data_IF_787327958916
#
_entry.id   IF_787327958916
#
_cell.length_a   1.000
_cell.length_b   1.000
_cell.length_c   1.000
_cell.angle_alpha   90.00
_cell.angle_beta   90.00
_cell.angle_gamma   90.00
#
_symmetry.space_group_name_H-M   'P 1'
#
loop_
_entity.id
_entity.type
_entity.pdbx_description
1 polymer ?
#
# COMPACT_ATOMS: atom_id res chain seq x y z
N UNK A 1 15.19 4.87 -11.90
CA UNK A 1 13.43 5.30 -10.93
C UNK A 1 12.93 3.96 -11.08
N UNK A 2 12.61 3.36 -10.23
CA UNK A 2 12.05 1.79 -9.88
C UNK A 2 11.08 2.34 -9.25
N UNK A 3 9.72 2.08 -10.74
CA UNK A 3 8.05 2.20 -10.41
C UNK A 3 7.85 0.79 -9.97
N UNK A 4 7.43 0.60 -9.15
CA UNK A 4 6.94 -0.58 -8.41
C UNK A 4 5.28 -1.23 -8.78
N UNK A 5 5.83 -1.33 -9.62
CA UNK A 5 3.97 -1.56 -10.12
C UNK A 5 4.43 -2.89 -11.31
N UNK A 6 3.14 -3.57 -12.04
CA UNK A 6 3.55 -4.96 -12.88
C UNK A 6 3.92 -4.16 -14.12
N UNK A 7 4.27 -4.99 -15.04
CA UNK A 7 4.88 -4.51 -16.31
C UNK A 7 4.09 -4.26 -17.01
N UNK A 8 2.68 -4.18 -17.26
CA UNK A 8 1.31 -3.78 -18.04
C UNK A 8 0.97 -2.24 -17.53
N UNK A 9 0.91 -2.52 -16.20
CA UNK A 9 0.46 -0.94 -15.68
C UNK A 9 1.92 0.37 -15.70
N UNK A 10 3.60 -0.20 -15.67
CA UNK A 10 4.37 0.34 -16.42
C UNK A 10 4.34 1.12 -17.72
N UNK A 11 3.89 -0.20 -18.81
CA UNK A 11 3.72 0.39 -20.02
C UNK A 11 2.27 1.38 -20.38
N UNK A 12 1.57 1.13 -19.54
CA UNK A 12 0.27 2.00 -19.67
C UNK A 12 0.20 3.30 -18.69
N UNK A 13 1.61 3.55 -17.98
CA UNK A 13 1.35 4.72 -17.00
C UNK A 13 0.28 4.78 -15.87
N UNK A 14 0.02 3.69 -15.49
CA UNK A 14 -0.60 3.33 -14.30
C UNK A 14 -0.45 3.88 -12.84
N UNK A 15 -0.64 4.29 -11.97
CA UNK A 15 -0.07 4.88 -10.73
C UNK A 15 -0.81 4.06 -9.83
N UNK A 16 -0.34 3.68 -8.43
CA UNK A 16 -1.32 2.57 -7.92
C UNK A 16 -2.55 3.90 -6.92
N UNK A 17 -2.87 2.66 -6.26
CA UNK A 17 -4.14 3.29 -5.55
C UNK A 17 -4.62 2.56 -4.49
N UNK A 18 -5.29 3.69 -3.86
CA UNK A 18 -5.47 3.43 -2.27
C UNK A 18 -7.18 3.53 -2.10
N UNK A 19 -7.82 2.50 -1.16
CA UNK A 19 -8.72 3.04 -0.78
C UNK A 19 -8.81 2.45 1.02
N UNK A 20 -9.49 3.82 1.50
CA UNK A 20 -9.63 3.74 2.90
C UNK A 20 -11.56 3.20 3.22
N UNK A 21 -11.34 1.92 3.35
CA UNK A 21 -12.70 1.24 3.57
C UNK A 21 -13.27 0.72 4.72
N UNK A 22 -12.23 0.72 5.30
CA UNK A 22 -12.16 0.21 7.04
C UNK A 22 -11.31 0.38 8.16
N UNK A 23 -10.85 1.58 8.37
CA UNK A 23 -9.61 1.51 8.81
C UNK A 23 -9.03 2.48 9.72
N UNK A 24 -8.74 2.15 11.40
CA UNK A 24 -8.97 2.47 12.53
C UNK A 24 -8.33 3.94 12.51
N UNK A 25 -7.39 3.86 11.74
CA UNK A 25 -6.88 5.36 11.66
C UNK A 25 -7.13 6.65 11.32
N UNK A 26 -8.75 6.13 10.06
CA UNK A 26 -9.35 7.61 9.98
C UNK A 26 -10.29 8.43 10.99
N UNK A 27 -10.65 7.19 12.45
CA UNK A 27 -11.24 7.79 13.18
C UNK A 27 -10.32 8.07 14.21
N UNK A 28 -9.52 7.31 15.04
CA UNK A 28 -8.45 7.15 15.93
C UNK A 28 -7.13 6.75 15.81
N UNK A 29 -6.42 6.31 14.98
CA UNK A 29 -5.75 5.78 14.70
C UNK A 29 -4.65 6.67 14.11
N UNK A 30 -2.95 6.48 13.87
CA UNK A 30 -2.25 7.21 13.61
C UNK A 30 -2.45 7.56 11.94
N UNK A 31 -2.40 8.60 11.73
CA UNK A 31 -1.99 9.48 10.24
C UNK A 31 -0.43 10.07 9.92
N UNK A 32 0.58 9.41 9.35
CA UNK A 32 1.79 9.78 9.12
C UNK A 32 1.74 10.65 7.88
N UNK A 33 2.73 11.62 8.29
CA UNK A 33 3.38 12.16 7.39
C UNK A 33 4.67 11.87 6.69
N UNK A 34 4.69 10.70 5.86
CA UNK A 34 5.69 9.89 5.65
C UNK A 34 6.76 10.65 4.52
N UNK A 35 8.06 11.04 5.39
CA UNK A 35 9.38 11.05 3.86
C UNK A 35 9.88 9.71 3.66
N UNK A 36 9.84 9.45 2.25
CA UNK A 36 10.23 8.05 2.00
C UNK A 36 11.11 8.00 1.35
N UNK A 37 12.07 7.03 1.77
CA UNK A 37 13.46 7.06 1.15
C UNK A 37 13.96 5.70 0.90
N UNK A 38 15.13 5.41 0.21
CA UNK A 38 16.00 3.96 -0.68
C UNK A 38 16.39 3.84 0.63
N UNK A 39 17.00 2.75 0.94
CA UNK A 39 18.23 1.97 1.46
C UNK A 39 19.48 3.07 1.80
N UNK A 40 20.07 3.57 0.83
CA UNK A 40 20.88 4.88 0.67
C UNK A 40 20.38 6.27 1.43
N UNK A 41 19.49 6.48 1.95
CA UNK A 41 18.50 7.30 2.26
C UNK A 41 18.58 8.54 1.46
N UNK A 42 18.01 7.95 0.06
CA UNK A 42 17.30 9.27 -1.05
C UNK A 42 16.42 9.30 -0.93
N UNK A 43 15.57 10.48 -0.95
CA UNK A 43 14.22 10.62 -1.14
C UNK A 43 13.74 9.98 -2.51
N UNK A 44 13.27 8.98 -2.96
CA UNK A 44 11.98 8.50 -3.60
C UNK A 44 10.89 8.69 -3.91
N UNK A 45 9.94 8.49 -5.10
CA UNK A 45 8.83 9.04 -5.17
C UNK A 45 7.60 7.58 -5.14
N UNK A 46 6.59 7.36 -4.17
CA UNK A 46 6.35 6.07 -4.40
C UNK A 46 4.74 6.23 -4.80
N UNK A 47 4.04 5.40 -5.36
CA UNK A 47 2.74 5.32 -5.46
C UNK A 47 1.84 4.98 -3.94
N UNK A 48 0.75 5.63 -4.68
CA UNK A 48 -0.76 5.49 -3.42
C UNK A 48 -0.87 3.96 -2.88
N UNK A 49 -1.07 3.05 -2.36
CA UNK A 49 -1.42 1.54 -1.81
C UNK A 49 -0.05 1.34 -1.96
N UNK A 50 1.21 1.67 -1.44
CA UNK A 50 2.29 1.17 -1.14
C UNK A 50 2.53 1.25 0.29
N UNK A 51 2.70 -0.36 0.35
CA UNK A 51 3.28 -0.78 1.73
C UNK A 51 4.46 0.14 2.20
N UNK A 52 4.61 0.64 3.38
CA UNK A 52 5.85 1.31 3.91
C UNK A 52 5.99 0.78 6.10
N UNK A 53 7.49 0.76 5.61
CA UNK A 53 7.60 0.77 7.14
C UNK A 53 7.55 1.81 7.81
N UNK A 54 6.94 2.65 8.57
CA UNK A 54 7.23 4.38 9.43
C UNK A 54 8.59 4.23 10.57
N UNK A 55 9.18 4.90 10.31
CA UNK A 55 10.36 4.70 11.18
C UNK A 55 10.29 6.13 12.26
N UNK A 56 11.77 6.61 12.37
CA UNK A 56 11.71 7.69 13.30
C UNK A 56 11.13 8.95 12.65
N UNK A 57 10.99 10.17 13.99
CA UNK A 57 10.31 11.52 13.49
C UNK A 57 11.63 12.19 13.11
N UNK A 58 11.27 12.93 11.93
CA UNK A 58 12.15 14.03 10.66
C UNK A 58 12.50 14.79 11.67
N UNK A 59 11.79 15.19 12.44
CA UNK A 59 12.41 16.55 13.12
C UNK A 59 11.68 18.22 12.93
N UNK A 60 10.98 17.58 11.63
CA UNK A 60 10.08 19.12 10.71
C UNK A 60 8.71 18.70 10.77
N UNK A 61 8.15 19.62 11.82
CA UNK A 61 6.74 19.04 12.41
C UNK A 61 6.48 17.86 13.27
N UNK A 62 5.28 17.88 13.44
CA UNK A 62 5.15 17.21 14.77
C UNK A 62 4.61 15.75 14.31
N UNK A 63 4.44 15.91 12.93
CA UNK A 63 3.74 14.37 12.71
C UNK A 63 4.79 13.83 11.51
N UNK A 64 5.97 14.36 10.89
CA UNK A 64 6.51 14.06 9.72
C UNK A 64 6.97 12.55 10.08
N UNK A 65 7.34 11.62 9.92
CA UNK A 65 8.48 10.93 9.77
C UNK A 65 9.29 10.04 8.78
N UNK A 66 10.21 9.47 8.88
CA UNK A 66 10.47 8.74 7.59
C UNK A 66 10.56 8.02 7.44
N UNK A 67 10.33 7.41 6.49
CA UNK A 67 9.80 5.63 6.36
C UNK A 67 10.48 5.04 4.98
N UNK A 68 10.86 3.78 4.91
CA UNK A 68 10.62 3.01 3.42
C UNK A 68 9.90 2.10 2.94
N UNK A 69 10.49 1.70 1.93
CA UNK A 69 9.55 0.78 1.71
C UNK A 69 9.46 -0.63 2.48
N UNK A 70 8.35 -1.14 2.54
CA UNK A 70 8.47 -2.55 3.79
C UNK A 70 8.89 -3.77 3.03
N UNK A 71 9.81 -4.16 4.29
CA UNK A 71 10.35 -5.58 3.63
C UNK A 71 9.51 -6.47 4.57
N UNK A 72 9.40 -7.72 3.92
CA UNK A 72 8.65 -9.32 4.29
C UNK A 72 8.52 -9.08 5.79
N UNK A 73 9.43 -8.66 6.29
CA UNK A 73 9.42 -8.85 8.12
C UNK A 73 9.05 -8.24 8.82
N UNK A 74 8.35 -6.66 8.09
CA UNK A 74 8.12 -5.43 8.84
C UNK A 74 6.72 -5.37 9.00
N UNK A 75 5.98 -4.91 10.29
CA UNK A 75 4.69 -4.30 9.96
C UNK A 75 5.00 -3.64 8.97
N UNK A 76 3.27 -2.82 8.21
CA UNK A 76 3.34 -2.08 7.47
C UNK A 76 2.08 -0.88 7.84
N UNK A 77 2.60 0.33 6.98
CA UNK A 77 1.56 1.83 7.41
C UNK A 77 1.52 1.31 5.52
N UNK A 78 0.23 2.39 5.09
CA UNK A 78 0.21 2.27 3.71
C UNK A 78 -0.37 3.80 2.98
N UNK A 79 0.37 3.88 1.81
CA UNK A 79 0.48 5.55 1.61
C UNK A 79 -1.32 5.49 1.02
N UNK A 80 -2.09 6.62 0.89
CA UNK A 80 -2.99 7.37 0.51
C UNK A 80 -3.05 8.51 0.34
N UNK A 81 -2.87 9.20 -0.25
CA UNK A 81 -2.70 11.23 -0.42
C UNK A 81 -3.90 11.20 -1.45
N UNK A 82 -4.54 11.91 -0.62
CA UNK A 82 -6.14 12.49 -1.41
C UNK A 82 -5.53 12.85 -2.90
N UNK A 83 -6.26 12.35 -3.67
CA UNK A 83 -5.72 13.12 -5.02
C UNK A 83 -6.26 14.40 -5.14
N UNK A 84 -4.84 14.84 -5.91
CA UNK A 84 -4.70 16.68 -5.37
C UNK A 84 -5.77 16.87 -7.01
N UNK A 85 -7.02 17.23 -6.61
CA UNK A 85 -8.25 17.64 -7.81
C UNK A 85 -8.20 18.97 -7.98
N UNK A 86 -6.77 19.66 -8.18
CA UNK A 86 -6.72 21.20 -8.77
C UNK A 86 -6.90 21.36 -10.36
N UNK A 87 -7.86 22.06 -10.84
CA UNK A 87 -8.04 22.30 -12.21
C UNK A 87 -7.95 21.07 -13.21
N UNK A 88 -8.50 20.26 -13.64
CA UNK A 88 -8.77 20.15 -15.02
C UNK A 88 -10.16 19.17 -14.97
N UNK A 89 -11.39 19.91 -15.54
CA UNK A 89 -12.65 19.37 -16.22
C UNK A 89 -12.68 18.04 -15.88
N UNK A 90 -13.67 17.24 -16.11
CA UNK A 90 -14.20 16.33 -16.25
C UNK A 90 -14.49 16.22 -17.43
N UNK A 91 -13.22 14.63 -18.40
CA UNK A 91 -13.21 14.26 -19.06
C UNK A 91 -13.21 12.53 -18.27
N UNK A 92 -13.65 11.53 -18.75
CA UNK A 92 -13.06 10.22 -17.80
C UNK A 92 -12.37 9.60 -18.49
N UNK A 93 -11.11 10.08 -18.87
CA UNK A 93 -9.88 9.73 -19.46
C UNK A 93 -8.54 11.02 -19.35
N UNK A 94 -9.18 12.11 -18.90
CA UNK A 94 -8.65 12.83 -18.77
C UNK A 94 -7.88 13.65 -17.73
N UNK A 95 -7.66 13.22 -16.58
CA UNK A 95 -6.82 13.06 -15.31
C UNK A 95 -5.69 11.95 -15.14
N UNK A 96 -4.80 12.72 -14.87
CA UNK A 96 -3.68 11.79 -14.82
C UNK A 96 -3.70 12.21 -13.26
N UNK A 97 -4.14 11.44 -12.41
CA UNK A 97 -4.68 11.21 -11.43
C UNK A 97 -3.63 11.27 -10.77
N UNK A 98 -2.94 12.08 -10.05
CA UNK A 98 -1.62 12.39 -8.87
C UNK A 98 -1.07 11.08 -8.22
N UNK A 99 -1.72 9.84 -8.45
CA UNK A 99 -1.41 8.96 -7.18
C UNK A 99 -0.16 8.08 -7.20
N UNK A 100 0.93 8.90 -7.87
CA UNK A 100 2.47 9.24 -7.48
C UNK A 100 3.00 10.44 -6.50
N UNK A 101 3.41 10.07 -5.52
CA UNK A 101 3.95 10.81 -4.18
C UNK A 101 5.23 11.36 -5.08
N UNK A 102 5.68 12.48 -5.37
CA UNK A 102 6.90 12.82 -5.57
C UNK A 102 8.17 12.78 -4.49
N UNK A 103 9.22 12.25 -4.79
CA UNK A 103 10.26 12.31 -3.72
C UNK A 103 10.81 13.28 -3.21
N UNK A 104 10.79 13.28 -2.08
CA UNK A 104 11.38 14.46 -1.28
C UNK A 104 10.40 15.02 -0.47
N UNK A 105 8.95 14.88 -0.46
CA UNK A 105 7.82 15.77 -0.30
C UNK A 105 7.03 14.15 0.71
N UNK A 106 6.18 14.94 1.87
CA UNK A 106 6.00 13.98 2.67
C UNK A 106 4.58 13.27 2.04
N UNK A 107 4.30 12.16 2.30
CA UNK A 107 3.13 11.03 2.06
C UNK A 107 1.95 10.87 2.64
N UNK A 108 0.92 11.19 3.06
CA UNK A 108 -0.22 10.77 3.71
C UNK A 108 -0.29 9.23 3.70
N UNK A 109 0.18 8.46 4.90
CA UNK A 109 -0.05 7.21 5.31
C UNK A 109 -0.80 6.13 6.36
N UNK A 110 -1.58 5.94 6.34
CA UNK A 110 -2.51 5.04 7.38
C UNK A 110 -2.00 4.30 8.25
N UNK A 111 -1.87 4.09 8.84
CA UNK A 111 -1.17 2.76 10.22
C UNK A 111 -2.44 1.87 9.63
N UNK A 112 -1.71 0.89 9.60
CA UNK A 112 -2.87 -0.65 9.62
C UNK A 112 -2.85 -1.35 11.08
N UNK A 113 -3.71 -1.14 11.70
CA UNK A 113 -3.89 -1.91 13.08
C UNK A 113 -3.66 -3.49 12.83
N UNK A 114 -3.06 -3.88 14.52
CA UNK A 114 -2.85 -5.48 14.27
C UNK A 114 -4.63 -5.75 14.65
N UNK A 115 -4.40 -6.78 14.27
CA UNK A 115 -6.45 -7.42 14.46
C UNK A 115 -6.65 -7.84 15.51
N UNK A 116 -5.63 -7.48 16.52
CA UNK A 116 -6.14 -7.85 17.99
C UNK A 116 -6.63 -6.69 18.55
N UNK A 117 -6.26 -5.56 17.94
CA UNK A 117 -6.93 -4.17 18.15
C UNK A 117 -7.96 -3.58 17.34
N UNK A 118 -7.71 -4.04 15.78
CA UNK A 118 -9.13 -3.51 15.02
C UNK A 118 -8.91 -4.48 13.59
N UNK A 119 -9.72 -4.87 13.45
CA UNK A 119 -10.13 -5.89 11.65
C UNK A 119 -9.56 -5.04 10.89
N UNK A 120 -8.96 -3.92 10.21
CA UNK A 120 -8.59 -3.15 9.54
C UNK A 120 -9.18 -3.71 8.01
N UNK A 121 -9.86 -3.15 7.02
CA UNK A 121 -9.88 -3.39 5.64
C UNK A 121 -9.50 -1.97 4.74
N UNK A 122 -8.40 -2.43 4.24
CA UNK A 122 -8.35 -1.36 3.03
C UNK A 122 -8.22 -1.60 1.31
N UNK A 123 -8.25 -1.10 0.10
CA UNK A 123 -8.19 -1.70 -1.02
C UNK A 123 -7.05 -0.87 -1.60
N UNK A 124 -6.27 -1.36 -2.52
CA UNK A 124 -5.49 -1.04 -3.23
C UNK A 124 -5.61 -1.64 -4.68
N UNK A 125 -5.30 -1.33 -5.92
CA UNK A 125 -5.26 -2.09 -7.40
C UNK A 125 -4.51 -3.21 -7.85
N UNK A 126 -5.59 -4.21 -8.14
CA UNK A 126 -4.78 -5.30 -8.78
C UNK A 126 -3.43 -5.37 -9.31
N UNK A 127 -3.41 -4.19 -10.14
CA UNK A 127 -2.15 -4.18 -10.91
C UNK A 127 -0.95 -3.78 -9.98
N UNK A 128 -1.14 -3.61 -8.83
CA UNK A 128 0.10 -3.46 -8.21
C UNK A 128 0.49 -4.28 -7.54
N UNK A 129 -0.02 -5.97 -7.78
CA UNK A 129 0.25 -7.12 -7.47
C UNK A 129 1.67 -7.56 -8.72
N UNK A 130 2.46 -8.16 -7.96
CA UNK A 130 3.10 -8.96 -8.86
C UNK A 130 2.98 -9.95 -10.03
N UNK A 131 3.05 -9.84 -10.89
CA UNK A 131 2.36 -10.54 -12.71
C UNK A 131 2.72 -12.23 -11.95
N UNK A 132 4.03 -12.57 -11.31
CA UNK A 132 3.98 -13.79 -11.00
C UNK A 132 2.79 -14.41 -9.81
N UNK A 133 2.46 -13.88 -9.50
CA UNK A 133 1.26 -14.10 -8.40
C UNK A 133 -0.13 -12.91 -8.81
N UNK A 134 -0.55 -12.61 -9.85
CA UNK A 134 -1.94 -11.83 -10.31
C UNK A 134 -2.73 -12.75 -10.60
N UNK A 135 -2.65 -14.10 -10.77
CA UNK A 135 -3.66 -15.02 -11.14
C UNK A 135 -4.22 -15.88 -9.73
N UNK A 136 -3.07 -15.35 -8.60
CA UNK A 136 -3.91 -15.87 -6.99
C UNK A 136 -4.57 -14.56 -6.43
N UNK A 137 -4.64 -13.50 -6.90
CA UNK A 137 -5.68 -12.27 -6.44
C UNK A 137 -7.09 -12.96 -6.45
N UNK A 138 -7.63 -13.79 -5.75
CA UNK A 138 -8.86 -14.05 -5.72
C UNK A 138 -9.67 -14.19 -4.59
N UNK A 139 -10.94 -14.02 -4.16
CA UNK A 139 -11.48 -13.91 -2.71
C UNK A 139 -11.11 -15.05 -2.11
N UNK A 140 -10.81 -14.30 -0.43
CA UNK A 140 -10.08 -15.90 0.55
C UNK A 140 -8.53 -16.02 0.45
N UNK A 141 -7.97 -15.55 -0.75
CA UNK A 141 -6.34 -15.63 -0.92
C UNK A 141 -5.65 -14.66 0.14
N UNK A 142 -4.44 -15.19 0.02
CA UNK A 142 -3.70 -14.36 0.99
C UNK A 142 -2.87 -12.92 0.65
N UNK A 143 -2.50 -12.20 1.47
CA UNK A 143 -1.85 -11.07 0.54
C UNK A 143 -0.70 -10.30 1.35
N UNK A 144 0.93 -10.39 0.74
CA UNK A 144 1.30 -10.59 1.58
C UNK A 144 2.68 -9.24 1.36
N UNK A 145 3.63 -8.38 1.16
CA UNK A 145 4.67 -7.76 0.41
C UNK A 145 5.97 -8.52 0.04
N UNK A 146 5.92 -7.52 -1.01
CA UNK A 146 7.63 -8.55 -2.02
C UNK A 146 8.76 -8.26 -1.28
N UNK A 147 8.65 -6.87 -0.37
CA UNK A 147 9.95 -6.17 0.22
C UNK A 147 10.48 -5.31 -0.75
N UNK A 148 9.80 -4.96 -1.98
CA UNK A 148 10.15 -4.09 -2.91
C UNK A 148 9.24 -3.03 -3.56
N UNK A 149 7.69 -3.19 -2.87
CA UNK A 149 6.80 -2.50 -2.62
C UNK A 149 5.80 -2.71 -3.73
N UNK A 150 5.49 -3.98 -4.19
CA UNK A 150 4.56 -4.52 -4.69
C UNK A 150 4.10 -5.72 -4.13
N UNK A 151 2.63 -6.16 -4.27
CA UNK A 151 1.97 -6.69 -3.04
C UNK A 151 1.97 -8.61 -3.83
N UNK A 152 1.88 -9.52 -2.67
CA UNK A 152 1.99 -10.88 -3.99
C UNK A 152 0.56 -11.51 -3.16
N UNK A 153 0.01 -12.14 -4.27
CA UNK A 153 -1.04 -13.04 -3.88
C UNK A 153 -0.43 -14.44 -3.27
N UNK A 154 -0.89 -15.75 -2.90
CA UNK A 154 -0.87 -16.46 -2.29
C UNK A 154 -2.25 -17.43 -1.65
N UNK A 155 -1.83 -18.35 -1.79
CA UNK A 155 -3.15 -19.39 -1.83
C UNK A 155 -3.59 -19.18 -0.28
N UNK A 156 -4.96 -19.65 0.45
CA UNK A 156 -5.18 -19.78 1.48
C UNK A 156 -4.52 -20.47 2.44
N UNK A 157 -3.68 -21.74 1.86
CA UNK A 157 -3.49 -23.11 2.36
C UNK A 157 -2.24 -22.93 2.79
N UNK A 158 -1.72 -21.03 2.53
CA UNK A 158 -0.15 -20.90 2.78
C UNK A 158 -0.13 -20.46 4.36
N UNK A 159 -1.28 -19.69 5.02
CA UNK A 159 -1.21 -18.79 6.34
C UNK A 159 -0.83 -19.50 7.12
N UNK A 160 -0.08 -20.32 7.50
CA UNK A 160 0.51 -20.71 9.19
C UNK A 160 2.13 -20.67 8.72
N UNK A 161 2.38 -20.72 7.71
CA UNK A 161 4.16 -20.55 7.05
C UNK A 161 4.56 -19.32 6.46
N UNK A 162 3.29 -18.28 6.20
CA UNK A 162 3.50 -17.04 6.24
C UNK A 162 3.30 -16.34 7.42
N UNK A 163 2.43 -16.67 8.47
CA UNK A 163 2.37 -15.81 9.63
C UNK A 163 3.75 -16.20 10.28
N UNK A 164 4.74 -16.95 10.20
CA UNK A 164 6.17 -16.94 10.47
C UNK A 164 7.17 -16.59 9.96
N UNK A 165 6.88 -15.55 8.55
CA UNK A 165 7.74 -14.71 7.86
C UNK A 165 7.55 -13.83 7.35
N UNK A 166 6.47 -13.14 7.50
CA UNK A 166 5.68 -12.20 7.18
C UNK A 166 5.25 -11.37 8.36
N UNK A 167 5.48 -10.36 8.35
CA UNK A 167 5.18 -8.93 9.41
C UNK A 167 3.98 -8.34 8.83
N UNK A 168 3.26 -8.65 7.80
CA UNK A 168 1.90 -7.96 7.18
C UNK A 168 1.44 -9.61 6.17
N UNK A 169 0.41 -9.99 6.65
CA UNK A 169 -0.62 -10.70 6.23
C UNK A 169 -2.25 -10.10 6.07
N UNK A 170 -2.84 -10.11 5.34
CA UNK A 170 -3.95 -9.84 4.66
C UNK A 170 -4.45 -11.03 4.26
N UNK A 171 -5.76 -10.88 4.01
CA UNK A 171 -6.78 -12.02 3.31
C UNK A 171 -7.55 -10.86 2.08
N UNK A 172 -7.80 -11.19 1.00
CA UNK A 172 -8.39 -10.96 0.16
C UNK A 172 -10.29 -11.08 0.10
N UNK A 173 -10.75 -10.01 0.57
CA UNK A 173 -12.06 -9.55 1.51
C UNK A 173 -13.18 -9.77 0.43
N UNK A 174 -12.82 -8.92 -0.43
CA UNK A 174 -13.58 -8.59 -1.71
C UNK A 174 -12.84 -7.59 -3.35
N UNK A 175 -13.38 -7.93 -4.29
CA UNK A 175 -13.07 -7.80 -5.10
C UNK A 175 -14.32 -6.36 -6.10
N UNK A 176 -13.54 -5.42 -5.62
CA UNK A 176 -14.69 -4.42 -6.66
C UNK A 176 -14.15 -3.87 -8.32
N UNK A 177 -15.14 -5.00 -9.22
CA UNK A 177 -14.57 -5.18 -10.56
C UNK A 177 -15.08 -3.82 -11.06
N UNK A 178 -14.20 -2.33 -11.60
CA UNK A 178 -14.54 -1.11 -12.16
C UNK A 178 -13.98 -1.51 -13.85
N UNK A 179 -14.70 -0.76 -14.31
CA UNK A 179 -14.80 -0.05 -16.03
C UNK A 179 -12.99 0.21 -16.23
N UNK A 180 -12.25 0.49 -15.50
CA UNK A 180 -10.55 1.13 -15.20
C UNK A 180 -9.82 0.06 -14.79
N UNK A 181 -10.44 0.17 -13.40
CA UNK A 181 -9.69 -0.58 -12.14
C UNK A 181 -10.58 -1.75 -11.82
N UNK A 182 -9.68 -2.64 -11.29
CA UNK A 182 -9.79 -3.53 -9.90
C UNK A 182 -9.82 -3.48 -8.87
N UNK A 183 -10.51 -2.78 -7.67
CA UNK A 183 -9.91 -2.90 -6.67
C UNK A 183 -9.98 -4.03 -5.82
N UNK A 184 -8.86 -4.44 -4.81
CA UNK A 184 -8.57 -5.45 -4.34
C UNK A 184 -8.48 -5.06 -2.79
N UNK A 185 -9.79 -5.41 -2.34
CA UNK A 185 -10.01 -5.20 -0.89
C UNK A 185 -9.21 -6.28 0.00
N UNK A 186 -8.51 -5.67 1.35
CA UNK A 186 -7.69 -6.92 2.02
C UNK A 186 -8.06 -6.66 3.90
N UNK A 187 -8.35 -7.66 4.08
CA UNK A 187 -8.90 -7.62 5.20
C UNK A 187 -7.67 -8.40 6.26
N UNK A 188 -7.00 -7.19 7.12
CA UNK A 188 -6.02 -7.61 7.52
C UNK A 188 -6.05 -8.83 8.53
N UNK A 189 -5.17 -9.74 8.63
CA UNK A 189 -4.94 -11.19 9.89
C UNK A 189 -4.01 -10.86 10.16
N UNK A 190 -2.76 -10.41 10.02
CA UNK A 190 -1.28 -9.79 10.80
C UNK A 190 -1.02 -8.65 10.54
N UNK A 191 -0.05 -7.66 11.11
CA UNK A 191 0.29 -6.73 11.53
C UNK A 191 1.15 -6.22 12.40
N UNK A 192 2.64 -7.02 12.27
CA UNK A 192 3.96 -6.98 13.09
C UNK A 192 4.98 -7.48 12.86
N UNK A 193 6.15 -6.92 13.50
CA UNK A 193 7.50 -7.23 13.36
C UNK A 193 7.75 -8.26 13.42
N UNK A 194 8.19 -9.71 12.13
CA UNK A 194 8.91 -10.32 12.11
C UNK A 194 10.49 -10.01 12.81
N UNK A 195 11.02 -11.31 13.52
CA UNK A 195 12.71 -11.28 13.74
C UNK A 195 13.47 -11.50 13.08
#
# INVERSE_FOLDING_TARGET
MAIFTNLVAKEQKLHGLFESSQLLATDVGNIYDALVRDESNNPISVDNGVALKIGDYSGNGLEERYATIAKITDKIAVTGAPAEVKTALTIEQGQAYNYTNPAGKPVKTYQIADPSVHIDIFGIASYQFTDDSAEKVKVGNLVTVDGKGAWLASEATDLATLQGTNGFIGKIHSLSVGTYYTIVRIQVLQNKDIA
#
